data_IF_548669951017
#
_entry.id   IF_548669951017
#
_cell.length_a   1.000
_cell.length_b   1.000
_cell.length_c   1.000
_cell.angle_alpha   90.00
_cell.angle_beta   90.00
_cell.angle_gamma   90.00
#
_symmetry.space_group_name_H-M   'P 1'
#
loop_
_entity.id
_entity.type
_entity.pdbx_description
1 polymer ?
#
# COMPACT_ATOMS: atom_id res chain seq x y z
N UNK A 1 28.57 -51.45 22.40
CA UNK A 1 28.55 -50.62 23.24
C UNK A 1 28.38 -49.25 22.78
N UNK A 2 26.96 -49.27 21.98
CA UNK A 2 25.77 -48.81 22.47
C UNK A 2 26.33 -46.69 22.40
N UNK A 3 25.81 -45.96 21.55
CA UNK A 3 24.94 -45.17 21.79
C UNK A 3 24.44 -44.40 21.09
N UNK A 4 23.32 -44.54 20.39
CA UNK A 4 22.19 -43.68 19.68
C UNK A 4 21.68 -42.44 20.22
N UNK A 5 21.22 -41.40 19.21
CA UNK A 5 20.63 -40.73 19.66
C UNK A 5 20.44 -39.57 18.70
N UNK A 6 18.66 -40.26 17.95
CA UNK A 6 17.88 -39.29 17.05
C UNK A 6 17.41 -38.46 17.51
N UNK A 7 16.71 -37.23 17.01
CA UNK A 7 15.79 -36.71 16.56
C UNK A 7 14.83 -35.69 17.79
N UNK A 8 14.36 -35.14 16.93
CA UNK A 8 13.00 -33.99 17.37
C UNK A 8 12.55 -33.41 18.64
N UNK A 9 12.01 -31.95 17.66
CA UNK A 9 10.30 -31.18 18.08
C UNK A 9 11.06 -30.34 19.37
N UNK A 10 10.85 -28.98 19.31
CA UNK A 10 10.65 -28.11 19.96
C UNK A 10 9.20 -27.03 19.14
N UNK A 11 8.40 -27.09 20.24
CA UNK A 11 7.07 -26.38 19.60
C UNK A 11 6.66 -25.22 19.76
N UNK A 12 5.39 -25.01 18.90
CA UNK A 12 4.89 -23.56 18.64
C UNK A 12 4.56 -23.20 20.71
N UNK A 13 5.06 -22.02 20.68
CA UNK A 13 3.97 -21.47 21.80
C UNK A 13 3.90 -19.77 21.66
N UNK A 14 2.24 -20.31 21.10
CA UNK A 14 1.53 -18.94 20.72
C UNK A 14 1.08 -18.36 22.04
N UNK A 15 1.41 -16.81 22.16
CA UNK A 15 0.73 -15.98 23.43
C UNK A 15 -0.41 -15.30 23.15
N UNK A 16 -1.12 -14.71 24.35
CA UNK A 16 -2.04 -13.77 24.25
C UNK A 16 -3.33 -14.16 23.77
N UNK A 17 -4.61 -14.13 24.65
CA UNK A 17 -4.80 -13.09 25.76
C UNK A 17 -5.56 -12.70 25.34
N UNK A 18 -6.64 -12.59 24.96
CA UNK A 18 -7.70 -11.77 24.66
C UNK A 18 -8.33 -10.99 26.28
N UNK A 19 -8.06 -9.68 26.64
CA UNK A 19 -8.95 -9.14 27.68
C UNK A 19 -9.15 -8.05 27.12
N UNK A 20 -10.86 -8.46 27.27
CA UNK A 20 -11.74 -7.39 26.80
C UNK A 20 -11.92 -6.60 28.43
N UNK A 21 -11.90 -5.32 28.02
CA UNK A 21 -12.75 -4.05 28.82
C UNK A 21 -11.54 -2.63 29.05
N UNK A 22 -12.51 -1.88 28.14
CA UNK A 22 -12.21 -0.72 28.86
C UNK A 22 -13.14 0.34 27.67
N UNK A 23 -14.40 1.00 28.23
CA UNK A 23 -15.16 1.36 27.64
C UNK A 23 -15.09 2.69 28.75
N UNK A 24 -14.51 3.96 28.70
CA UNK A 24 -14.88 4.89 29.48
C UNK A 24 -14.35 6.30 28.86
N UNK A 25 -14.82 7.61 28.65
CA UNK A 25 -13.83 8.60 28.28
C UNK A 25 -13.72 9.25 28.98
N UNK A 26 -12.31 10.07 28.95
CA UNK A 26 -11.84 10.80 29.26
C UNK A 26 -11.23 12.21 28.32
N UNK A 27 -12.04 13.11 29.28
CA UNK A 27 -12.33 14.81 27.99
C UNK A 27 -10.53 15.34 28.40
N UNK A 28 -9.61 15.51 27.49
CA UNK A 28 -8.41 16.35 27.51
C UNK A 28 -8.42 17.46 26.45
N UNK A 29 -8.76 18.27 26.90
CA UNK A 29 -8.51 19.40 26.25
C UNK A 29 -7.18 19.90 26.27
N UNK A 30 -6.55 19.73 24.93
CA UNK A 30 -5.44 20.04 24.78
C UNK A 30 -5.29 20.91 23.65
N UNK A 31 -6.09 22.27 23.98
CA UNK A 31 -5.29 23.89 23.43
C UNK A 31 -3.79 23.69 22.78
N UNK A 32 -3.04 23.38 21.77
CA UNK A 32 -2.31 23.48 21.56
C UNK A 32 -2.04 24.36 20.54
N UNK A 33 -1.52 25.42 20.75
CA UNK A 33 -1.01 26.63 19.75
C UNK A 33 0.20 26.46 19.16
N UNK A 34 0.62 25.51 18.75
CA UNK A 34 1.64 25.53 17.69
C UNK A 34 1.11 25.78 15.88
N UNK A 35 1.59 27.10 15.99
CA UNK A 35 1.89 26.99 13.74
C UNK A 35 2.64 26.85 13.11
N UNK A 36 2.83 25.04 13.18
CA UNK A 36 3.32 24.45 12.46
C UNK A 36 2.26 23.97 12.40
N UNK A 37 2.08 23.78 10.69
CA UNK A 37 1.31 23.20 9.84
C UNK A 37 1.03 21.88 9.98
N UNK A 38 -0.31 21.37 10.50
CA UNK A 38 -0.59 19.85 11.15
C UNK A 38 -0.16 19.17 10.17
N UNK A 39 0.77 18.09 9.85
CA UNK A 39 0.99 17.00 8.47
C UNK A 39 -0.23 16.54 8.93
N UNK A 40 -1.31 16.02 7.91
CA UNK A 40 -2.38 15.32 8.00
C UNK A 40 -1.77 13.79 7.67
N UNK A 41 -1.77 13.35 8.55
CA UNK A 41 -1.38 11.90 8.48
C UNK A 41 -2.76 10.89 7.58
N UNK A 42 -2.89 10.53 7.00
CA UNK A 42 -4.11 9.89 5.68
C UNK A 42 -3.74 8.35 5.85
N UNK A 43 -2.29 7.85 6.28
CA UNK A 43 -1.81 6.42 6.70
C UNK A 43 -1.31 5.91 5.56
N UNK A 44 -0.65 6.92 5.01
CA UNK A 44 0.84 6.71 3.55
C UNK A 44 1.61 6.24 4.36
N UNK A 45 2.66 6.84 5.23
CA UNK A 45 3.43 6.70 5.78
C UNK A 45 3.82 5.32 6.55
N UNK A 46 2.65 5.18 6.99
CA UNK A 46 2.49 3.64 7.73
C UNK A 46 2.28 2.78 6.61
N UNK A 47 1.36 2.75 5.43
CA UNK A 47 1.42 1.54 4.66
C UNK A 47 2.74 1.38 3.92
N UNK A 48 3.35 2.40 3.62
CA UNK A 48 4.74 2.84 2.95
C UNK A 48 5.67 1.92 4.15
N UNK A 49 5.95 2.12 4.89
CA UNK A 49 6.81 0.91 5.92
C UNK A 49 6.31 -0.15 6.28
N UNK A 50 5.22 -0.65 6.24
CA UNK A 50 4.47 -1.52 6.60
C UNK A 50 5.22 -2.52 5.03
N UNK A 51 4.90 -2.27 3.85
CA UNK A 51 4.97 -2.46 2.58
C UNK A 51 6.80 -2.69 2.45
N UNK A 52 7.75 -1.89 2.90
CA UNK A 52 9.23 -1.89 2.80
C UNK A 52 9.45 -3.68 3.54
N UNK A 53 9.26 -3.12 5.20
CA UNK A 53 9.25 -3.92 5.78
C UNK A 53 8.78 -5.52 4.92
N UNK A 54 7.63 -5.76 4.55
CA UNK A 54 7.46 -6.92 4.07
C UNK A 54 8.34 -7.07 3.01
N UNK A 55 8.78 -6.35 2.33
CA UNK A 55 9.90 -6.82 1.13
C UNK A 55 11.28 -7.59 1.55
N UNK A 56 11.51 -6.45 2.98
CA UNK A 56 12.94 -6.93 3.22
C UNK A 56 12.82 -8.17 4.16
N UNK A 57 11.58 -8.37 4.80
CA UNK A 57 11.15 -9.81 5.22
C UNK A 57 11.39 -10.74 4.15
N UNK A 58 10.84 -10.53 3.09
CA UNK A 58 10.60 -11.37 2.32
C UNK A 58 11.78 -11.82 1.00
N UNK A 59 12.75 -10.46 0.78
CA UNK A 59 14.02 -10.57 0.59
C UNK A 59 15.23 -12.00 1.45
N UNK A 60 14.92 -10.97 3.06
CA UNK A 60 15.73 -12.26 3.86
C UNK A 60 15.41 -13.31 3.95
N UNK A 61 13.68 -14.08 4.04
CA UNK A 61 13.64 -15.21 3.66
C UNK A 61 13.56 -15.95 2.11
N UNK A 62 13.81 -15.40 1.03
CA UNK A 62 13.88 -15.41 0.17
C UNK A 62 15.73 -16.10 -0.44
N UNK A 63 16.67 -15.79 0.40
CA UNK A 63 18.47 -15.69 0.02
C UNK A 63 18.59 -16.53 1.34
N UNK A 64 18.38 -17.22 1.98
CA UNK A 64 18.93 -18.39 2.61
C UNK A 64 19.97 -19.18 2.28
N UNK A 65 19.73 -19.25 1.17
CA UNK A 65 21.15 -20.20 0.48
C UNK A 65 22.63 -19.76 0.47
N UNK A 66 23.86 -20.31 0.47
CA UNK A 66 24.92 -19.93 0.67
C UNK A 66 25.38 -19.13 -0.21
N UNK A 67 24.99 -19.45 -0.86
CA UNK A 67 25.51 -18.52 -2.35
C UNK A 67 24.92 -16.69 -2.34
N UNK A 68 24.24 -16.43 -1.49
CA UNK A 68 23.35 -15.19 -1.03
C UNK A 68 24.45 -14.86 -0.02
N UNK A 69 25.29 -13.56 0.23
CA UNK A 69 25.77 -12.69 0.91
C UNK A 69 24.98 -12.00 1.78
N UNK A 70 25.75 -11.31 2.95
CA UNK A 70 25.61 -10.16 3.44
C UNK A 70 24.75 -8.56 2.65
N UNK A 71 26.08 -8.61 1.60
CA UNK A 71 25.93 -7.64 0.90
C UNK A 71 24.97 -7.76 0.07
N UNK A 72 24.83 -8.86 -0.85
CA UNK A 72 23.68 -9.05 -1.80
C UNK A 72 22.40 -9.01 -1.53
N UNK A 73 22.51 -9.49 -0.28
CA UNK A 73 20.69 -8.85 0.45
C UNK A 73 20.63 -7.67 0.73
N UNK A 74 21.39 -6.74 1.32
CA UNK A 74 21.65 -5.43 1.62
C UNK A 74 21.13 -4.52 0.15
N UNK A 75 21.65 -5.02 -0.85
CA UNK A 75 22.03 -4.56 -2.15
C UNK A 75 20.31 -4.72 -2.80
N UNK A 76 20.10 -6.20 -2.58
CA UNK A 76 18.69 -6.01 -3.06
C UNK A 76 17.64 -5.46 -2.46
N UNK A 77 17.61 -5.78 -0.95
CA UNK A 77 16.73 -4.96 -0.29
C UNK A 77 16.85 -3.17 -0.50
N UNK A 78 18.02 -2.74 -0.70
CA UNK A 78 17.74 -0.92 -0.48
C UNK A 78 17.59 -1.13 -1.96
N UNK A 79 18.11 -1.57 -3.39
CA UNK A 79 17.46 -1.08 -4.89
C UNK A 79 15.69 -1.13 -4.97
N UNK A 80 15.49 -2.14 -4.25
CA UNK A 80 14.08 -2.43 -4.32
C UNK A 80 12.83 -1.38 -3.46
N UNK A 81 14.05 -1.10 -2.05
CA UNK A 81 12.98 -0.33 -0.75
C UNK A 81 13.36 0.92 -1.75
N UNK A 82 14.05 1.56 -2.06
CA UNK A 82 14.16 2.70 -3.04
C UNK A 82 13.64 3.30 -4.12
N UNK A 83 13.29 2.27 -4.91
CA UNK A 83 12.39 2.20 -6.30
C UNK A 83 10.95 2.26 -5.69
N UNK A 84 10.36 1.24 -4.87
CA UNK A 84 9.39 1.64 -4.27
C UNK A 84 8.72 2.77 -3.42
N UNK A 85 9.60 3.76 -2.56
CA UNK A 85 9.86 4.64 -2.11
C UNK A 85 9.56 5.76 -2.75
N UNK A 86 10.06 5.39 -4.28
CA UNK A 86 10.46 6.81 -4.97
C UNK A 86 8.97 6.32 -5.62
N UNK A 87 8.65 5.67 -6.28
CA UNK A 87 7.44 4.75 -6.52
C UNK A 87 6.25 5.52 -6.39
N UNK A 88 6.38 5.24 -5.01
CA UNK A 88 4.78 5.45 -4.02
C UNK A 88 4.66 7.21 -3.73
N UNK A 89 6.18 7.47 -3.52
CA UNK A 89 5.99 9.00 -3.25
C UNK A 89 5.24 9.83 -4.49
N UNK A 90 5.94 9.51 -5.23
CA UNK A 90 5.69 10.11 -6.65
C UNK A 90 3.66 9.67 -6.86
N UNK A 91 3.64 8.63 -6.61
CA UNK A 91 2.63 8.19 -7.32
C UNK A 91 0.97 8.49 -6.22
N UNK A 92 1.56 8.64 -5.04
CA UNK A 92 0.30 9.09 -4.17
C UNK A 92 0.30 10.98 -3.60
N UNK A 93 1.29 11.64 -4.91
CA UNK A 93 1.57 13.14 -4.54
C UNK A 93 0.27 13.79 -5.09
N UNK A 94 -0.42 13.13 -6.22
CA UNK A 94 -1.70 13.82 -6.84
C UNK A 94 -2.70 14.27 -5.82
N UNK A 95 -2.66 12.97 -5.37
CA UNK A 95 -3.70 11.90 -4.20
C UNK A 95 -3.78 13.05 -3.19
N UNK A 96 -2.34 12.75 -2.28
CA UNK A 96 -2.23 13.91 -1.17
C UNK A 96 -2.59 15.87 -1.59
N UNK A 97 -2.47 15.95 -2.57
CA UNK A 97 -2.61 17.18 -3.06
C UNK A 97 -4.27 17.48 -3.07
N UNK A 98 -5.22 16.36 -3.57
CA UNK A 98 -6.48 16.24 -4.09
C UNK A 98 -7.63 16.55 -2.52
N UNK A 99 -7.01 15.75 -1.56
CA UNK A 99 -7.48 15.89 -0.27
C UNK A 99 -7.08 17.48 0.64
N UNK A 100 -6.00 17.35 0.14
CA UNK A 100 -5.63 19.08 0.87
C UNK A 100 -6.38 20.83 0.33
N UNK A 101 -6.54 19.95 -0.82
CA UNK A 101 -7.41 21.23 -1.54
C UNK A 101 -8.56 20.79 -1.07
N UNK A 102 -9.31 19.82 -1.21
CA UNK A 102 -11.13 19.67 -0.62
C UNK A 102 -10.71 20.12 0.86
N UNK A 103 -9.98 19.71 1.50
CA UNK A 103 -10.09 19.93 3.31
C UNK A 103 -9.87 21.59 2.97
N UNK A 104 -9.25 22.23 1.95
CA UNK A 104 -9.01 23.86 2.74
C UNK A 104 -10.34 24.68 1.52
N UNK A 105 -10.96 23.81 1.40
CA UNK A 105 -12.24 24.33 0.08
C UNK A 105 -13.44 24.59 1.01
N UNK A 106 -13.39 23.52 2.37
CA UNK A 106 -14.60 23.15 3.06
C UNK A 106 -14.42 24.57 4.30
N UNK A 107 -15.78 25.42 4.31
CA UNK A 107 -16.07 26.82 5.25
C UNK A 107 -15.93 26.40 6.69
N UNK A 108 -16.44 25.48 7.30
CA UNK A 108 -16.34 24.92 8.68
C UNK A 108 -15.53 24.16 9.18
N UNK A 109 -14.89 24.02 10.51
CA UNK A 109 -13.36 23.62 10.87
C UNK A 109 -14.08 22.06 11.12
N UNK A 110 -15.66 22.05 11.36
CA UNK A 110 -15.74 20.51 11.89
C UNK A 110 -16.20 19.58 10.65
N UNK A 111 -16.15 20.66 9.33
CA UNK A 111 -16.52 19.93 8.41
C UNK A 111 -15.55 19.54 7.81
N UNK A 112 -14.05 19.93 7.94
CA UNK A 112 -12.61 19.75 7.55
C UNK A 112 -12.45 18.65 8.63
N UNK A 113 -12.84 18.70 9.76
CA UNK A 113 -12.57 17.02 10.45
C UNK A 113 -13.46 15.61 10.39
N UNK A 114 -14.77 16.20 9.74
CA UNK A 114 -15.50 14.99 9.71
C UNK A 114 -14.94 14.42 7.98
N UNK A 115 -14.44 15.42 7.48
CA UNK A 115 -13.60 15.25 6.13
C UNK A 115 -12.67 14.14 6.19
N UNK A 116 -12.00 14.95 6.75
CA UNK A 116 -10.63 13.60 6.97
C UNK A 116 -10.87 12.64 7.76
N UNK A 117 -11.47 12.58 8.97
CA UNK A 117 -11.68 11.37 9.24
C UNK A 117 -12.50 10.18 8.41
N UNK A 118 -13.60 10.72 7.35
CA UNK A 118 -13.79 9.97 6.97
C UNK A 118 -13.08 9.11 5.26
N UNK A 119 -11.81 10.18 5.23
CA UNK A 119 -10.79 9.70 4.06
C UNK A 119 -10.15 9.05 4.90
N UNK A 120 -9.69 9.21 6.23
CA UNK A 120 -8.83 8.29 6.70
C UNK A 120 -9.19 6.52 7.23
N UNK A 121 -10.65 6.93 7.40
CA UNK A 121 -10.92 5.40 7.53
C UNK A 121 -11.27 4.60 6.45
N UNK A 122 -11.77 5.38 5.34
CA UNK A 122 -11.83 4.66 3.86
C UNK A 122 -10.08 4.32 3.28
N UNK A 123 -9.11 5.36 3.67
CA UNK A 123 -7.64 4.77 3.56
C UNK A 123 -7.38 3.82 4.07
N UNK A 124 -7.67 3.93 5.30
CA UNK A 124 -7.37 2.60 5.91
C UNK A 124 -7.70 0.89 5.70
N UNK A 125 -8.57 1.06 5.38
CA UNK A 125 -9.90 -0.16 4.69
C UNK A 125 -9.04 -0.55 3.15
N UNK A 126 -8.89 0.29 2.27
CA UNK A 126 -7.94 0.08 1.01
C UNK A 126 -6.77 -0.11 1.71
N UNK A 127 -5.64 0.54 2.17
CA UNK A 127 -4.48 -0.21 2.72
C UNK A 127 -4.22 -1.57 3.11
N UNK A 128 -5.28 -1.76 4.29
CA UNK A 128 -5.46 -3.17 4.87
C UNK A 128 -5.26 -4.00 3.70
N UNK A 129 -6.44 -4.01 2.61
CA UNK A 129 -6.86 -4.78 2.01
C UNK A 129 -5.51 -4.77 0.68
N UNK A 130 -4.88 -3.95 0.18
CA UNK A 130 -4.00 -3.73 -0.93
C UNK A 130 -2.63 -4.69 -0.12
N UNK A 131 -2.54 -4.14 1.23
CA UNK A 131 -0.97 -5.20 1.69
C UNK A 131 -1.55 -6.26 1.46
N UNK A 132 -2.40 -6.82 2.05
CA UNK A 132 -2.40 -8.64 1.94
C UNK A 132 -2.85 -8.98 0.22
N UNK A 133 -3.06 -8.52 -0.66
CA UNK A 133 -2.83 -8.69 -2.04
C UNK A 133 -1.85 -8.88 -2.46
N UNK A 134 -1.13 -7.72 -1.95
CA UNK A 134 0.66 -7.51 -2.62
C UNK A 134 1.19 -8.45 -2.03
N UNK A 135 1.27 -8.41 -0.47
CA UNK A 135 2.34 -9.21 0.73
C UNK A 135 1.88 -11.09 -0.40
N UNK A 136 0.59 -11.06 -0.91
CA UNK A 136 0.31 -13.04 -1.58
C UNK A 136 0.90 -12.90 -2.95
N UNK A 137 1.24 -11.91 -3.72
CA UNK A 137 1.80 -11.85 -4.54
C UNK A 137 2.86 -11.78 -5.02
N UNK A 138 3.77 -11.16 -3.83
CA UNK A 138 5.11 -11.19 -3.82
C UNK A 138 5.77 -12.58 -3.37
N UNK A 139 5.12 -13.26 -2.56
CA UNK A 139 5.12 -14.58 -2.34
C UNK A 139 5.82 -15.57 -4.17
N UNK A 140 5.35 -15.02 -4.91
CA UNK A 140 5.31 -15.56 -6.18
C UNK A 140 7.23 -15.35 -6.60
N UNK A 141 7.44 -13.79 -6.28
CA UNK A 141 8.47 -13.06 -6.73
C UNK A 141 9.53 -13.74 -6.13
N UNK A 142 9.38 -13.54 -4.74
CA UNK A 142 10.38 -14.98 -3.82
C UNK A 142 10.45 -16.23 -3.82
N UNK A 143 9.67 -16.85 -4.26
CA UNK A 143 9.65 -18.42 -4.85
C UNK A 143 10.85 -18.29 -6.17
N UNK A 144 10.42 -17.52 -6.85
CA UNK A 144 11.53 -17.17 -8.10
C UNK A 144 12.97 -16.93 -7.87
N UNK A 145 13.28 -16.55 -7.28
CA UNK A 145 14.41 -15.87 -6.47
C UNK A 145 15.19 -16.98 -6.02
N UNK A 146 14.23 -17.67 -5.14
CA UNK A 146 14.96 -18.73 -4.63
C UNK A 146 14.94 -19.97 -5.56
N UNK A 147 14.51 -20.04 -6.66
CA UNK A 147 14.51 -20.62 -7.62
C UNK A 147 16.40 -20.35 -8.46
N UNK A 148 16.69 -19.45 -8.18
CA UNK A 148 17.64 -18.82 -8.87
C UNK A 148 19.32 -19.52 -9.00
N UNK A 149 18.70 -19.80 -7.64
CA UNK A 149 20.42 -20.41 -6.64
C UNK A 149 20.90 -22.10 -7.54
N UNK A 150 19.97 -22.62 -8.36
CA UNK A 150 19.86 -23.70 -8.68
C UNK A 150 21.20 -23.52 -10.51
N UNK A 151 20.97 -22.14 -10.72
CA UNK A 151 21.22 -21.87 -12.14
C UNK A 151 22.68 -21.21 -12.48
N UNK A 152 23.39 -21.45 -12.56
CA UNK A 152 25.36 -21.04 -12.63
C UNK A 152 25.14 -19.66 -12.94
N UNK A 153 24.82 -18.96 -12.16
CA UNK A 153 24.64 -16.89 -12.40
C UNK A 153 26.04 -16.18 -11.68
N UNK A 154 26.43 -15.51 -11.98
CA UNK A 154 27.42 -14.47 -11.37
C UNK A 154 26.78 -14.19 -10.42
N UNK A 155 27.01 -13.44 -9.01
CA UNK A 155 26.83 -12.45 -8.25
C UNK A 155 26.16 -11.56 -8.23
N UNK A 156 26.31 -10.69 -9.17
CA UNK A 156 25.62 -9.50 -9.90
C UNK A 156 24.96 -9.81 -10.78
N UNK A 157 24.14 -11.18 -11.32
CA UNK A 157 23.12 -11.31 -12.25
C UNK A 157 22.26 -11.89 -10.45
N UNK A 158 22.57 -12.44 -9.77
CA UNK A 158 21.70 -12.75 -8.99
C UNK A 158 20.92 -11.96 -8.22
N UNK A 159 21.93 -10.60 -8.04
CA UNK A 159 21.28 -9.45 -7.20
C UNK A 159 20.40 -8.61 -8.76
N UNK A 160 20.62 -8.57 -9.66
CA UNK A 160 20.01 -8.14 -10.90
C UNK A 160 18.79 -8.67 -10.96
N UNK A 161 18.36 -10.04 -11.42
CA UNK A 161 17.41 -10.72 -11.49
C UNK A 161 16.43 -10.85 -9.98
N UNK A 162 17.33 -11.12 -8.92
CA UNK A 162 16.18 -10.77 -7.43
C UNK A 162 15.60 -9.38 -7.68
N UNK A 163 16.29 -8.22 -7.90
CA UNK A 163 15.65 -6.47 -7.91
C UNK A 163 14.47 -6.63 -9.06
N UNK A 164 14.33 -7.09 -10.33
CA UNK A 164 13.67 -7.31 -11.20
C UNK A 164 12.44 -7.94 -10.75
N UNK A 165 12.80 -9.17 -10.17
CA UNK A 165 11.80 -10.21 -9.86
C UNK A 165 10.61 -9.12 -8.67
N UNK A 166 11.38 -8.88 -7.94
CA UNK A 166 10.45 -8.19 -7.07
C UNK A 166 9.49 -7.14 -7.72
N UNK A 167 10.90 -6.21 -8.42
CA UNK A 167 10.48 -4.62 -8.83
C UNK A 167 9.58 -4.59 -9.80
N UNK A 168 9.13 -6.06 -10.66
CA UNK A 168 8.30 -6.18 -11.68
C UNK A 168 7.28 -6.87 -11.03
N UNK A 169 6.64 -7.57 -10.06
CA UNK A 169 5.48 -8.11 -9.42
C UNK A 169 5.13 -6.89 -8.69
N UNK A 170 5.86 -5.80 -8.05
CA UNK A 170 5.21 -4.64 -7.64
C UNK A 170 4.56 -3.56 -8.35
N UNK A 171 5.74 -3.08 -9.38
CA UNK A 171 5.70 -1.81 -10.00
C UNK A 171 5.36 -2.12 -11.35
N UNK A 172 5.82 -2.94 -12.02
CA UNK A 172 5.28 -3.07 -13.44
C UNK A 172 3.58 -3.86 -13.79
N UNK A 173 3.36 -2.81 -14.88
CA UNK A 173 1.96 -3.51 -15.42
C UNK A 173 2.47 -5.10 -16.40
N UNK A 174 1.28 -5.52 -15.97
CA UNK A 174 1.61 -7.06 -16.67
C UNK A 174 0.49 -7.20 -17.54
N UNK A 175 0.94 -7.04 -19.29
CA UNK A 175 0.02 -7.08 -20.30
C UNK A 175 0.75 -8.46 -20.30
N UNK A 176 -0.79 -9.05 -21.40
CA UNK A 176 -1.91 -10.04 -21.42
C UNK A 176 -1.73 -9.69 -23.09
N UNK A 177 -1.24 -10.71 -24.11
CA UNK A 177 -1.93 -10.80 -25.42
C UNK A 177 -0.57 -10.23 -26.08
N UNK A 178 -0.14 -11.14 -27.31
CA UNK A 178 0.49 -10.32 -28.12
C UNK A 178 2.09 -11.58 -28.29
N UNK A 179 1.83 -11.78 -29.54
CA UNK A 179 2.76 -12.73 -30.14
C UNK A 179 2.69 -14.47 -29.91
N UNK A 180 1.91 -14.71 -30.69
CA UNK A 180 2.16 -16.17 -31.27
C UNK A 180 2.48 -16.08 -32.52
N UNK A 181 3.80 -16.39 -32.99
CA UNK A 181 4.10 -16.80 -33.85
C UNK A 181 3.49 -18.62 -33.71
N UNK A 182 2.61 -18.25 -34.40
CA UNK A 182 1.80 -19.68 -35.24
C UNK A 182 1.56 -20.61 -34.48
N UNK A 183 -0.44 -20.47 -34.99
CA UNK A 183 -0.75 -21.41 -35.32
C UNK A 183 -1.88 -21.26 -36.56
N UNK A 184 -2.23 -21.78 -37.93
CA UNK A 184 -2.23 -21.18 -38.98
C UNK A 184 -3.56 -21.88 -38.67
N UNK A 185 -4.89 -20.71 -39.04
CA UNK A 185 -6.11 -21.35 -38.95
C UNK A 185 -6.76 -21.17 -37.33
N UNK A 186 -7.37 -19.83 -36.96
CA UNK A 186 -8.48 -19.46 -36.77
C UNK A 186 -9.03 -18.06 -37.38
N UNK A 187 -9.47 -17.65 -38.04
CA UNK A 187 -10.13 -16.17 -38.42
C UNK A 187 -10.94 -15.50 -37.21
N UNK A 188 -11.14 -14.82 -36.76
CA UNK A 188 -11.39 -14.09 -35.39
C UNK A 188 -11.19 -13.63 -33.92
N UNK A 189 -10.24 -14.31 -33.85
CA UNK A 189 -9.31 -13.62 -32.79
C UNK A 189 -9.12 -12.30 -32.69
N UNK A 190 -9.32 -11.21 -32.62
CA UNK A 190 -9.19 -9.66 -31.91
C UNK A 190 -8.15 -10.21 -31.12
N UNK A 191 -6.62 -9.80 -31.54
CA UNK A 191 -5.65 -10.14 -30.39
C UNK A 191 -6.23 -8.94 -29.24
N UNK A 192 -6.89 -9.46 -27.84
CA UNK A 192 -7.02 -8.74 -27.28
C UNK A 192 -5.98 -8.35 -26.20
N UNK A 193 -5.05 -7.41 -26.68
CA UNK A 193 -3.71 -6.63 -25.61
C UNK A 193 -4.60 -6.47 -24.11
N UNK A 194 -4.17 -6.97 -23.08
CA UNK A 194 -4.90 -6.66 -21.86
C UNK A 194 -4.18 -6.62 -20.89
N UNK A 195 -3.56 -5.62 -20.25
CA UNK A 195 -3.07 -5.03 -19.27
C UNK A 195 -3.75 -5.35 -17.56
N UNK A 196 -3.24 -5.54 -16.98
CA UNK A 196 -3.34 -5.37 -15.45
C UNK A 196 -2.46 -4.81 -14.87
N UNK A 197 -3.06 -3.10 -14.36
CA UNK A 197 -2.32 -2.38 -13.41
C UNK A 197 -0.72 -3.03 -12.57
N UNK A 198 -0.10 -2.05 -12.08
CA UNK A 198 0.67 -2.36 -10.98
C UNK A 198 0.30 -2.14 -9.69
N UNK A 199 0.90 -2.72 -8.64
CA UNK A 199 -0.22 -2.77 -7.52
C UNK A 199 0.06 -1.15 -7.09
N UNK A 200 0.70 -0.86 -7.48
CA UNK A 200 0.62 0.98 -6.71
C UNK A 200 -0.02 1.73 -7.43
N UNK A 201 -0.47 1.40 -8.35
CA UNK A 201 -1.54 2.14 -9.45
C UNK A 201 -2.70 1.65 -8.80
N UNK A 202 -2.80 0.00 -8.92
CA UNK A 202 -3.90 -0.55 -8.22
C UNK A 202 -4.74 0.72 -6.61
N UNK A 203 -3.45 0.55 -5.92
CA UNK A 203 -4.01 1.45 -4.74
C UNK A 203 -4.36 2.83 -4.94
N UNK A 204 -3.21 3.09 -5.53
CA UNK A 204 -3.96 4.45 -6.20
C UNK A 204 -5.02 4.74 -6.59
N UNK A 205 -5.65 4.43 -7.31
CA UNK A 205 -6.58 4.29 -8.31
C UNK A 205 -7.79 3.88 -7.17
N UNK A 206 -7.82 2.77 -6.19
CA UNK A 206 -8.75 2.55 -4.96
C UNK A 206 -9.11 3.76 -3.92
N UNK A 207 -7.55 4.23 -3.68
CA UNK A 207 -7.92 5.00 -2.92
C UNK A 207 -8.28 6.96 -3.58
N UNK A 208 -8.33 7.34 -4.69
CA UNK A 208 -8.60 8.66 -5.96
C UNK A 208 -10.66 7.90 -5.68
N UNK A 209 -11.01 6.71 -6.11
CA UNK A 209 -12.06 6.34 -5.88
C UNK A 209 -13.29 7.05 -4.47
N UNK A 210 -11.91 6.28 -3.58
CA UNK A 210 -13.18 6.77 -2.32
C UNK A 210 -12.84 7.77 -1.95
N UNK A 211 -11.49 8.77 -2.16
CA UNK A 211 -11.37 9.81 -2.21
C UNK A 211 -12.94 10.77 -2.72
N UNK A 212 -12.77 10.87 -4.18
CA UNK A 212 -13.75 10.92 -5.06
C UNK A 212 -15.25 11.38 -4.24
N UNK A 213 -15.79 10.04 -3.86
CA UNK A 213 -17.11 9.84 -3.54
C UNK A 213 -17.29 10.60 -2.25
N UNK A 214 -16.21 10.38 -1.07
CA UNK A 214 -16.24 11.41 0.04
C UNK A 214 -16.23 12.88 0.07
N UNK A 215 -15.59 13.26 -1.04
CA UNK A 215 -15.25 14.41 -1.35
C UNK A 215 -16.62 15.08 -2.20
N UNK A 216 -17.41 14.23 -2.80
CA UNK A 216 -18.94 14.89 -3.69
C UNK A 216 -19.50 14.86 -2.43
N UNK A 217 -20.05 13.79 -1.14
CA UNK A 217 -20.66 14.37 -0.50
C UNK A 217 -20.30 15.20 0.66
N UNK A 218 -19.04 15.47 0.97
CA UNK A 218 -18.74 17.05 1.60
C UNK A 218 -19.05 17.90 1.09
N UNK A 219 -18.64 18.43 -0.10
CA UNK A 219 -19.44 19.28 -1.08
C UNK A 219 -20.42 19.62 -1.01
N UNK A 220 -21.60 18.66 -1.69
CA UNK A 220 -22.76 18.48 -0.82
C UNK A 220 -23.18 19.13 0.28
N UNK A 221 -22.96 18.34 1.28
CA UNK A 221 -23.66 18.59 2.40
C UNK A 221 -22.93 19.84 2.88
N UNK A 222 -22.01 20.64 2.85
CA UNK A 222 -21.11 21.67 2.66
C UNK A 222 -22.00 23.21 1.88
N UNK A 223 -22.59 22.88 0.76
CA UNK A 223 -23.44 23.44 -0.09
C UNK A 223 -25.22 23.22 0.26
N UNK A 224 -25.33 22.61 0.81
CA UNK A 224 -27.28 22.56 1.73
C UNK A 224 -26.98 23.43 2.83
N UNK A 225 -25.32 23.39 3.67
CA UNK A 225 -25.68 24.02 5.03
C UNK A 225 -25.49 25.59 4.85
N UNK A 226 -24.90 25.79 3.57
CA UNK A 226 -24.65 27.41 2.97
C UNK A 226 -26.07 27.95 3.16
N UNK A 227 -26.73 27.22 2.16
CA UNK A 227 -27.86 27.64 1.62
C UNK A 227 -28.83 28.16 2.56
N UNK A 228 -29.09 26.86 3.99
CA UNK A 228 -29.56 26.79 4.86
C UNK A 228 -29.65 28.41 5.97
N UNK A 229 -27.91 28.49 5.91
CA UNK A 229 -27.00 29.48 6.49
C UNK A 229 -28.25 30.61 5.85
N UNK A 230 -27.70 31.12 4.73
CA UNK A 230 -28.34 31.89 4.07
C UNK A 230 -29.55 32.47 3.91
N UNK A 231 -30.70 31.39 3.93
CA UNK A 231 -32.37 31.64 4.08
C UNK A 231 -32.34 32.72 5.66
N UNK A 232 -32.12 31.24 6.49
CA UNK A 232 -31.14 31.69 7.88
C UNK A 232 -31.16 33.69 8.42
N UNK A 233 -29.93 34.05 7.60
CA UNK A 233 -29.53 34.91 7.52
C UNK A 233 -30.98 36.14 7.11
N UNK A 234 -31.33 35.70 6.15
CA UNK A 234 -32.48 36.63 5.24
C UNK A 234 -33.18 36.81 6.55
N UNK A 235 -34.10 35.78 6.66
CA UNK A 235 -35.31 35.58 7.73
C UNK A 235 -34.70 36.54 8.67
N UNK A 236 -33.84 36.84 9.29
CA UNK A 236 -33.33 37.43 10.65
C UNK A 236 -33.32 39.31 9.96
N UNK A 237 -33.37 39.47 9.25
CA UNK A 237 -33.02 40.48 8.48
C UNK A 237 -34.13 41.27 7.94
N UNK A 238 -35.47 40.39 7.97
CA UNK A 238 -36.71 40.75 7.62
C UNK A 238 -37.37 40.57 9.07
#
# INVERSE_FOLDING_TARGET
MQFRASLLWGACAYLAGVNASFLAPDASTNTSTSTTRAKIDLGFDAFEAKLLADVSSGVAAATTATVWTSQMRESVTANVTQSLQQTMHEAFAPLKKSVAHTWMALPAEQQKTEYIQAVKASFARVFSQQLNMTTNRMASSFRAIAREVGLSRTADQLVANATVLISDGLLKEHCYGGDTKGVVGAAHQKERHFCMPSRVQTVVKQLNDSQELISMTARYDAGALSLLAKQKSKARAA
#
